data_IF_707544092194
#
_entry.id   IF_707544092194
#
_cell.length_a   1.000
_cell.length_b   1.000
_cell.length_c   1.000
_cell.angle_alpha   90.00
_cell.angle_beta   90.00
_cell.angle_gamma   90.00
#
_symmetry.space_group_name_H-M   'P 1'
#
loop_
_entity.id
_entity.type
_entity.pdbx_description
1 polymer ?
#
# COMPACT_ATOMS: atom_id res chain seq x y z
N UNK A 1 -24.49 -3.41 10.66
CA UNK A 1 -24.68 -5.05 11.48
C UNK A 1 -23.59 -5.15 11.83
N UNK A 2 -23.64 -6.31 12.73
CA UNK A 2 -22.33 -6.45 13.54
C UNK A 2 -22.19 -7.96 12.67
N UNK A 3 -20.62 -8.48 12.59
CA UNK A 3 -20.19 -9.74 12.04
C UNK A 3 -21.00 -11.20 12.55
N UNK A 4 -21.29 -11.29 13.70
CA UNK A 4 -22.05 -12.87 13.98
C UNK A 4 -23.30 -12.22 13.48
N UNK A 5 -24.07 -10.58 13.10
CA UNK A 5 -25.94 -10.86 12.84
C UNK A 5 -25.19 -11.38 11.47
N UNK A 6 -24.13 -10.93 10.81
CA UNK A 6 -24.14 -10.83 9.33
C UNK A 6 -23.82 -12.30 9.42
N UNK A 7 -23.40 -13.17 9.66
CA UNK A 7 -22.85 -14.51 9.17
C UNK A 7 -23.66 -15.76 9.62
N UNK A 8 -25.07 -14.85 10.42
CA UNK A 8 -26.76 -15.67 10.68
C UNK A 8 -27.82 -15.58 9.19
N UNK A 9 -27.58 -14.13 9.09
CA UNK A 9 -28.84 -13.33 8.08
C UNK A 9 -28.32 -13.51 6.46
N UNK A 10 -27.27 -13.42 6.16
CA UNK A 10 -26.04 -13.61 4.75
C UNK A 10 -25.45 -15.11 4.76
N UNK A 11 -25.88 -16.02 3.78
CA UNK A 11 -24.95 -16.99 3.17
C UNK A 11 -23.56 -16.83 2.66
N UNK A 12 -23.29 -17.66 2.26
CA UNK A 12 -21.65 -17.63 2.33
C UNK A 12 -21.37 -17.13 0.71
N UNK A 13 -22.10 -17.73 -0.49
CA UNK A 13 -22.06 -16.68 -1.85
C UNK A 13 -22.30 -15.14 -1.63
N UNK A 14 -23.37 -14.76 -1.16
CA UNK A 14 -23.41 -13.08 -0.74
C UNK A 14 -22.33 -12.62 0.39
N UNK A 15 -21.24 -13.13 0.83
CA UNK A 15 -20.51 -12.63 1.67
C UNK A 15 -19.21 -12.70 0.53
N UNK A 16 -19.26 -13.45 -0.36
CA UNK A 16 -18.19 -13.96 -1.41
C UNK A 16 -18.35 -12.33 -2.28
N UNK A 17 -19.75 -12.04 -2.78
CA UNK A 17 -20.23 -10.60 -3.26
C UNK A 17 -20.08 -9.71 -3.19
N UNK A 18 -19.75 -8.85 -1.42
CA UNK A 18 -19.37 -8.58 -0.43
C UNK A 18 -18.05 -8.49 -0.91
N UNK A 19 -17.03 -9.32 -0.54
CA UNK A 19 -16.03 -8.78 -1.04
C UNK A 19 -15.42 -8.55 -2.14
N UNK A 20 -16.15 -9.34 -3.29
CA UNK A 20 -15.66 -8.51 -4.81
C UNK A 20 -15.78 -7.61 -4.80
N UNK A 21 -17.21 -7.46 -4.43
CA UNK A 21 -17.55 -5.66 -4.27
C UNK A 21 -16.80 -5.11 -4.03
N UNK A 22 -16.11 -4.87 -2.52
CA UNK A 22 -14.88 -4.38 -2.04
C UNK A 22 -14.27 -4.04 -3.01
N UNK A 23 -13.48 -4.81 -3.37
CA UNK A 23 -12.40 -4.97 -4.21
C UNK A 23 -12.57 -4.19 -5.54
N UNK A 24 -13.67 -4.05 -6.02
CA UNK A 24 -14.17 -3.14 -7.36
C UNK A 24 -14.41 -1.92 -6.68
N UNK A 25 -15.23 -1.21 -5.87
CA UNK A 25 -15.70 -0.05 -5.09
C UNK A 25 -14.23 0.46 -4.77
N UNK A 26 -13.50 -0.35 -4.20
CA UNK A 26 -12.29 -0.11 -3.21
C UNK A 26 -13.06 0.83 -1.98
N UNK A 27 -13.72 0.00 -0.78
CA UNK A 27 -14.38 1.09 0.13
C UNK A 27 -13.49 1.66 0.97
N UNK A 28 -13.62 3.10 0.66
CA UNK A 28 -13.26 3.92 1.70
C UNK A 28 -13.14 5.41 0.50
N UNK A 29 -11.97 6.54 1.25
CA UNK A 29 -11.95 7.58 0.19
C UNK A 29 -10.86 7.91 -0.17
N UNK A 30 -9.77 6.70 -0.02
CA UNK A 30 -8.19 6.72 -1.04
C UNK A 30 -7.79 8.23 -1.79
N UNK A 31 -9.07 8.15 -2.63
CA UNK A 31 -8.97 9.51 -3.98
C UNK A 31 -9.19 10.59 -3.55
N UNK A 32 -10.08 10.54 -2.26
CA UNK A 32 -10.75 11.71 -1.62
C UNK A 32 -9.82 11.95 -0.89
N UNK A 33 -8.97 11.11 -0.01
CA UNK A 33 -7.25 11.29 0.78
C UNK A 33 -6.16 12.20 -0.39
N UNK A 34 -6.30 11.70 -1.42
CA UNK A 34 -5.04 12.10 -2.44
C UNK A 34 -5.73 13.51 -2.91
N UNK A 35 -6.73 13.66 -2.81
CA UNK A 35 -7.36 14.82 -3.31
C UNK A 35 -6.98 16.03 -2.01
N UNK A 36 -7.23 15.45 -0.79
CA UNK A 36 -7.19 16.32 0.20
C UNK A 36 -5.59 16.89 0.39
N UNK A 37 -5.26 15.65 0.65
CA UNK A 37 -3.08 15.62 0.36
C UNK A 37 -2.95 16.75 -0.52
N UNK A 38 -3.15 16.83 -1.69
CA UNK A 38 -3.13 17.71 -2.59
C UNK A 38 -2.96 19.37 -2.42
N UNK A 39 -4.29 19.74 -1.30
CA UNK A 39 -4.26 20.88 -0.71
C UNK A 39 -3.80 20.73 0.07
N UNK A 40 -3.91 19.95 1.36
CA UNK A 40 -2.84 20.41 2.43
C UNK A 40 -1.25 20.43 1.92
N UNK A 41 -0.74 19.23 1.07
CA UNK A 41 0.70 20.03 1.02
C UNK A 41 0.93 20.95 -0.11
N UNK A 42 0.01 21.98 -0.71
CA UNK A 42 0.13 23.53 -1.32
C UNK A 42 0.35 24.24 0.07
N UNK A 43 -0.48 24.18 1.27
CA UNK A 43 -0.51 24.68 1.79
C UNK A 43 0.52 24.77 2.79
N UNK A 44 0.73 23.49 3.25
CA UNK A 44 2.38 23.16 4.15
C UNK A 44 3.45 24.10 3.11
N UNK A 45 3.66 23.59 1.62
CA UNK A 45 4.84 24.00 1.20
C UNK A 45 4.65 25.70 0.89
N UNK A 46 3.50 26.29 1.19
CA UNK A 46 3.31 27.72 1.47
C UNK A 46 3.99 28.02 2.50
N UNK A 47 3.94 27.48 3.57
CA UNK A 47 4.18 28.10 4.74
C UNK A 47 5.50 27.36 5.22
N UNK A 48 6.15 26.69 4.43
CA UNK A 48 7.48 26.10 4.80
C UNK A 48 8.78 26.32 5.24
N UNK A 49 9.59 26.20 5.85
CA UNK A 49 10.72 27.09 5.98
C UNK A 49 11.55 26.17 5.35
N UNK A 50 12.19 26.72 4.39
CA UNK A 50 13.10 25.87 3.59
C UNK A 50 14.34 25.54 3.93
N UNK A 51 15.10 26.42 5.25
CA UNK A 51 16.45 26.08 5.96
C UNK A 51 16.58 24.95 6.53
N UNK A 52 15.16 24.98 7.43
CA UNK A 52 14.71 24.13 8.23
C UNK A 52 14.85 22.17 7.51
N UNK A 53 13.91 22.41 6.30
CA UNK A 53 13.44 21.52 5.00
C UNK A 53 13.37 22.01 3.66
N UNK A 54 14.78 21.61 3.12
CA UNK A 54 14.90 22.64 1.69
C UNK A 54 13.79 21.78 0.86
N UNK A 55 13.45 20.40 1.63
CA UNK A 55 12.69 19.61 0.31
C UNK A 55 11.10 19.90 0.65
N UNK A 56 10.44 19.88 -0.83
CA UNK A 56 8.73 20.44 -0.49
C UNK A 56 8.00 18.84 0.39
N UNK A 57 7.02 19.26 0.76
CA UNK A 57 6.14 18.18 1.27
C UNK A 57 5.43 17.55 -0.15
N UNK A 58 4.98 16.91 -0.19
CA UNK A 58 4.84 15.66 -0.83
C UNK A 58 2.94 15.27 -0.21
N UNK A 59 2.22 14.91 -1.36
CA UNK A 59 0.70 14.67 -1.04
C UNK A 59 0.90 13.20 -0.29
N UNK A 60 1.51 12.34 -0.01
CA UNK A 60 1.68 10.99 0.33
C UNK A 60 2.24 11.38 2.09
N UNK A 61 2.97 12.60 2.31
CA UNK A 61 3.76 13.09 3.44
C UNK A 61 2.46 13.41 4.39
N UNK A 62 1.14 13.02 4.24
CA UNK A 62 -0.04 14.02 5.08
C UNK A 62 -1.00 12.24 4.89
N UNK A 63 -0.95 11.81 4.63
CA UNK A 63 -1.87 10.41 4.52
C UNK A 63 -1.74 9.24 5.38
N UNK A 64 -2.50 8.70 6.24
CA UNK A 64 -1.91 7.70 7.18
C UNK A 64 -1.77 6.43 7.09
N UNK A 65 -2.10 6.23 5.51
CA UNK A 65 -1.74 4.79 4.49
C UNK A 65 -1.21 4.43 3.81
N UNK A 66 -0.28 5.76 3.25
CA UNK A 66 1.14 5.74 2.91
C UNK A 66 2.19 5.43 4.01
N UNK A 67 3.08 4.02 3.87
CA UNK A 67 3.99 3.76 4.35
C UNK A 67 5.02 4.80 4.67
N UNK A 68 5.52 5.06 5.76
CA UNK A 68 5.99 6.27 5.90
C UNK A 68 7.22 6.71 4.37
N UNK A 69 7.14 7.85 4.23
CA UNK A 69 8.51 8.70 3.44
C UNK A 69 9.43 8.35 3.96
N UNK A 70 9.92 8.03 4.79
CA UNK A 70 11.34 7.36 5.12
C UNK A 70 11.30 5.65 4.91
N UNK A 71 10.06 4.99 4.82
CA UNK A 71 10.80 3.62 4.14
C UNK A 71 11.48 4.14 2.96
N UNK A 72 12.54 4.07 2.89
CA UNK A 72 13.41 3.30 2.33
C UNK A 72 13.39 3.28 0.88
N UNK A 73 13.16 3.20 -0.56
CA UNK A 73 12.19 2.26 -0.99
C UNK A 73 13.35 1.14 -1.30
N UNK A 74 12.76 0.03 -0.89
CA UNK A 74 13.91 -1.20 -0.94
C UNK A 74 14.67 -1.77 -1.43
N UNK A 75 15.75 -1.05 -1.49
CA UNK A 75 16.63 -1.41 -2.60
C UNK A 75 16.55 -2.74 -3.10
N UNK A 76 16.19 -3.03 -4.21
CA UNK A 76 15.90 -4.18 -5.07
C UNK A 76 16.96 -4.83 -4.61
N UNK A 77 16.66 -6.53 -4.27
CA UNK A 77 17.63 -7.10 -3.67
C UNK A 77 18.60 -8.09 -4.85
N UNK A 78 19.56 -7.00 -4.87
CA UNK A 78 20.11 -8.07 -6.25
C UNK A 78 21.14 -8.94 -5.60
N UNK A 79 21.43 -10.12 -6.19
CA UNK A 79 22.08 -10.76 -5.73
C UNK A 79 23.49 -10.97 -6.79
N UNK A 80 24.36 -11.37 -6.29
CA UNK A 80 25.64 -11.23 -7.55
C UNK A 80 25.96 -12.70 -8.21
N UNK A 81 25.18 -14.33 -7.03
CA UNK A 81 24.64 -15.31 -8.10
C UNK A 81 23.79 -15.06 -8.88
N UNK A 82 23.78 -15.37 -10.30
CA UNK A 82 22.24 -15.83 -10.95
C UNK A 82 21.33 -16.72 -10.60
N UNK A 83 21.69 -18.06 -10.24
CA UNK A 83 20.60 -18.63 -9.65
C UNK A 83 20.11 -18.35 -8.52
N UNK A 84 20.77 -17.96 -7.72
CA UNK A 84 20.16 -17.10 -6.55
C UNK A 84 19.44 -16.00 -6.77
N UNK A 85 19.74 -15.35 -7.74
CA UNK A 85 18.73 -14.22 -7.54
C UNK A 85 17.39 -15.27 -8.77
N UNK A 86 17.71 -15.88 -9.77
CA UNK A 86 16.58 -16.63 -9.91
C UNK A 86 15.58 -17.38 -9.11
N UNK A 87 16.19 -18.06 -8.31
CA UNK A 87 15.26 -18.59 -7.03
C UNK A 87 14.75 -17.51 -6.13
N UNK A 88 15.31 -16.65 -5.87
CA UNK A 88 14.60 -15.32 -5.29
C UNK A 88 13.00 -14.55 -5.77
N UNK A 89 13.48 -14.64 -7.25
CA UNK A 89 12.36 -14.33 -8.31
C UNK A 89 11.28 -15.12 -8.12
N UNK A 90 11.48 -16.93 -8.18
CA UNK A 90 10.61 -17.62 -8.33
C UNK A 90 9.83 -17.74 -7.06
N UNK A 91 10.85 -16.96 -5.69
CA UNK A 91 9.78 -17.25 -4.51
C UNK A 91 9.10 -16.75 -4.21
N UNK A 92 9.26 -15.40 -4.89
CA UNK A 92 8.57 -13.87 -4.64
C UNK A 92 7.11 -13.73 -5.45
N UNK A 93 7.44 -14.49 -7.22
CA UNK A 93 6.54 -14.23 -7.76
C UNK A 93 5.13 -15.49 -7.57
N UNK A 94 6.17 -16.55 -7.34
CA UNK A 94 5.64 -18.12 -7.31
C UNK A 94 5.60 -18.79 -6.27
N UNK A 95 5.77 -18.47 -5.06
CA UNK A 95 5.78 -19.16 -3.79
C UNK A 95 6.51 -19.89 -3.64
N UNK A 96 7.31 -20.81 -4.64
CA UNK A 96 8.47 -21.59 -4.80
C UNK A 96 9.72 -21.53 -4.13
N UNK A 97 10.02 -22.37 -2.95
CA UNK A 97 11.29 -22.18 -2.06
C UNK A 97 12.07 -23.21 -3.46
N UNK A 98 13.65 -22.37 -3.34
CA UNK A 98 14.41 -23.46 -3.96
C UNK A 98 14.84 -24.69 -3.45
N UNK A 99 15.29 -25.95 -4.51
CA UNK A 99 15.22 -26.96 -4.03
C UNK A 99 16.94 -27.02 -3.63
N UNK A 100 16.98 -27.31 -2.41
CA UNK A 100 18.67 -27.68 -1.50
C UNK A 100 18.61 -28.97 -1.99
N UNK A 101 19.98 -28.61 -3.01
CA UNK A 101 21.23 -29.67 -3.59
C UNK A 101 22.18 -30.20 -2.17
#
# INVERSE_FOLDING_TARGET
>A
MSVRQAQREIDSAEFAEWLAYANIENFGSPVEDLRTGAVVSMLANINRDRKQRPEPYGLLDFLPWTESPDASPDEPVQLADPKAQSDLIRAAIFGISPKSH
#
